data_IF_738696505005
#
_entry.id   IF_738696505005
#
_cell.length_a   1.000
_cell.length_b   1.000
_cell.length_c   1.000
_cell.angle_alpha   90.00
_cell.angle_beta   90.00
_cell.angle_gamma   90.00
#
_symmetry.space_group_name_H-M   'P 1'
#
loop_
_entity.id
_entity.type
_entity.pdbx_description
1 polymer ?
#
# COMPACT_ATOMS: atom_id res chain seq x y z
N UNK A 1 -16.62 28.79 -19.84
CA UNK A 1 -15.53 28.53 -19.19
C UNK A 1 -15.26 27.20 -18.86
N UNK A 2 -14.36 26.10 -18.84
CA UNK A 2 -14.56 25.05 -18.50
C UNK A 2 -13.47 25.25 -17.31
N UNK A 3 -13.66 24.68 -16.03
CA UNK A 3 -13.26 24.58 -14.23
C UNK A 3 -12.11 23.48 -14.86
N UNK A 4 -10.65 24.18 -14.60
CA UNK A 4 -9.40 23.85 -14.77
C UNK A 4 -9.73 22.91 -13.49
N UNK A 5 -9.01 21.53 -13.72
CA UNK A 5 -9.06 20.48 -12.82
C UNK A 5 -7.61 21.21 -12.23
N UNK A 6 -7.53 20.89 -10.85
CA UNK A 6 -6.65 21.32 -10.16
C UNK A 6 -5.84 20.04 -9.77
N UNK A 7 -4.67 19.96 -10.47
CA UNK A 7 -3.91 18.75 -10.23
C UNK A 7 -3.80 18.59 -8.77
N UNK A 8 -4.12 17.07 -8.14
CA UNK A 8 -3.68 16.98 -6.82
C UNK A 8 -2.51 16.91 -6.86
N UNK A 9 -1.95 17.69 -5.49
CA UNK A 9 -0.51 17.14 -5.61
C UNK A 9 -0.11 16.11 -4.80
N UNK A 10 0.60 15.13 -5.38
CA UNK A 10 1.44 13.96 -4.52
C UNK A 10 2.22 14.30 -3.04
N UNK A 11 1.54 13.85 -2.55
CA UNK A 11 3.18 14.72 -1.45
C UNK A 11 3.74 13.17 -0.91
N UNK A 12 3.18 11.78 -1.32
CA UNK A 12 4.48 10.68 -1.02
C UNK A 12 4.39 10.38 -2.42
N UNK A 13 5.03 10.11 -3.48
CA UNK A 13 5.32 9.70 -4.69
C UNK A 13 5.51 8.13 -4.66
N UNK A 14 6.16 7.95 -3.73
CA UNK A 14 7.01 5.88 -2.93
C UNK A 14 6.58 5.29 -2.20
N UNK A 15 4.66 5.90 -2.17
CA UNK A 15 3.95 5.40 -1.37
C UNK A 15 3.27 4.34 -1.09
N UNK A 16 2.99 2.81 -1.14
CA UNK A 16 2.25 2.17 -1.07
C UNK A 16 0.73 1.68 -0.07
N UNK A 17 0.13 1.13 -0.42
CA UNK A 17 -1.31 1.11 0.38
C UNK A 17 -1.31 -0.21 0.56
N UNK A 18 -2.16 -0.87 1.90
CA UNK A 18 -1.56 -2.16 2.31
C UNK A 18 -3.33 -2.20 2.81
N UNK A 19 -4.29 -2.86 2.53
CA UNK A 19 -5.42 -3.12 2.95
C UNK A 19 -5.15 -4.60 3.93
N UNK A 20 -5.51 -4.77 4.93
CA UNK A 20 -5.27 -6.22 5.47
C UNK A 20 -6.53 -6.47 6.84
N UNK A 21 -6.88 -7.62 5.63
CA UNK A 21 -8.18 -8.48 5.97
C UNK A 21 -7.66 -9.39 6.38
N UNK A 22 -8.75 -10.51 7.10
CA UNK A 22 -8.50 -11.58 8.15
C UNK A 22 -7.96 -12.78 7.13
N UNK A 23 -7.98 -12.90 5.77
CA UNK A 23 -7.88 -13.97 4.95
C UNK A 23 -6.84 -13.47 3.54
N UNK A 24 -7.01 -12.43 3.27
CA UNK A 24 -6.46 -11.57 2.35
C UNK A 24 -6.34 -10.52 2.59
N UNK A 25 -4.71 -9.95 2.12
CA UNK A 25 -4.14 -8.74 2.10
C UNK A 25 -4.28 -8.06 0.42
N UNK A 26 -4.95 -6.81 -0.02
CA UNK A 26 -4.96 -6.23 -0.83
C UNK A 26 -3.67 -4.94 -0.94
N UNK A 27 -2.60 -5.23 -1.89
CA UNK A 27 -1.45 -4.17 -1.97
C UNK A 27 -1.02 -3.69 -3.44
N UNK A 28 -1.26 -1.91 -3.04
CA UNK A 28 -0.88 -1.24 -4.47
C UNK A 28 0.55 -0.39 -3.86
N UNK A 29 0.69 -0.42 -5.38
CA UNK A 29 2.53 0.03 -5.65
C UNK A 29 2.03 1.33 -6.29
N UNK A 30 3.26 2.48 -6.43
CA UNK A 30 2.92 3.59 -7.29
C UNK A 30 2.60 3.18 -8.71
N UNK A 31 2.43 4.13 -9.42
CA UNK A 31 1.83 4.05 -11.07
C UNK A 31 3.65 3.67 -11.90
N UNK A 32 3.02 2.71 -12.32
CA UNK A 32 4.78 2.28 -13.18
C UNK A 32 6.20 2.05 -12.39
N UNK A 33 5.56 1.09 -11.68
CA UNK A 33 6.76 0.64 -10.93
C UNK A 33 6.21 -1.13 -11.08
N UNK A 34 5.51 -1.47 -11.67
CA UNK A 34 5.13 -2.68 -11.81
C UNK A 34 3.93 -2.88 -12.71
N UNK A 35 3.60 -3.94 -14.00
CA UNK A 35 2.57 -4.24 -14.88
C UNK A 35 1.12 -4.47 -13.67
N UNK A 36 1.71 -4.46 -13.00
CA UNK A 36 -0.12 -5.01 -11.99
C UNK A 36 0.20 -4.39 -10.64
N UNK A 37 -0.35 -2.80 -10.67
CA UNK A 37 -0.22 -1.99 -9.83
C UNK A 37 -0.63 -2.42 -8.46
N UNK A 38 -1.47 -3.60 -8.52
CA UNK A 38 -2.50 -3.78 -7.40
C UNK A 38 -2.17 -5.26 -7.30
N UNK A 39 -2.22 -6.01 -6.56
CA UNK A 39 -1.69 -7.52 -6.04
C UNK A 39 -2.77 -7.78 -4.74
N UNK A 40 -3.14 -9.11 -4.95
CA UNK A 40 -3.60 -9.53 -3.81
C UNK A 40 -2.48 -10.96 -2.90
N UNK A 41 -2.30 -10.74 -2.02
CA UNK A 41 -1.84 -11.76 -1.29
C UNK A 41 -2.35 -12.46 0.03
N UNK A 42 -2.03 -13.91 0.71
CA UNK A 42 -3.18 -14.30 1.50
C UNK A 42 -2.60 -13.73 3.05
N UNK A 43 -3.10 -14.31 4.33
CA UNK A 43 -2.35 -13.62 5.35
C UNK A 43 -1.68 -14.84 6.24
N UNK A 44 -1.24 -15.76 5.08
CA UNK A 44 0.09 -16.86 5.77
C UNK A 44 1.89 -15.84 5.72
N UNK A 45 2.55 -16.59 6.37
CA UNK A 45 3.48 -15.63 6.45
C UNK A 45 4.72 -15.81 5.25
N UNK A 46 4.46 -16.90 4.39
CA UNK A 46 5.31 -17.12 3.08
C UNK A 46 4.36 -15.42 2.31
N UNK A 47 3.47 -15.74 2.37
CA UNK A 47 2.91 -13.97 1.66
C UNK A 47 3.72 -12.91 1.90
N UNK A 48 3.47 -12.41 3.23
CA UNK A 48 4.08 -11.68 4.06
C UNK A 48 5.58 -11.70 3.32
N UNK A 49 6.36 -12.11 3.66
CA UNK A 49 7.57 -12.49 2.35
C UNK A 49 7.32 -11.89 1.64
N UNK A 50 6.62 -12.38 0.33
CA UNK A 50 5.97 -11.60 -0.84
C UNK A 50 6.17 -10.39 -1.02
N UNK A 51 4.79 -9.93 0.20
CA UNK A 51 4.62 -9.38 -0.06
C UNK A 51 6.00 -7.71 0.32
N UNK A 52 6.82 -7.85 1.11
CA UNK A 52 7.83 -7.48 1.61
C UNK A 52 8.83 -7.37 0.07
N UNK A 53 9.31 -8.73 -0.82
CA UNK A 53 9.97 -8.18 -1.48
C UNK A 53 9.46 -8.03 -2.57
N UNK A 54 8.28 -7.55 -3.17
CA UNK A 54 8.09 -7.17 -4.11
C UNK A 54 7.35 -5.21 -3.83
N UNK A 55 7.20 -4.82 -2.69
CA UNK A 55 7.73 -3.91 -2.51
C UNK A 55 9.14 -3.20 -2.30
N UNK A 56 9.74 -4.19 -1.95
CA UNK A 56 11.20 -3.66 -2.51
C UNK A 56 11.70 -3.30 -3.85
N UNK A 57 11.19 -4.51 -4.57
CA UNK A 57 11.17 -4.47 -6.03
C UNK A 57 10.54 -3.05 -7.05
N UNK A 58 9.43 -2.39 -6.21
CA UNK A 58 8.66 -1.54 -6.96
C UNK A 58 9.44 -0.54 -6.03
N UNK A 59 10.67 -0.16 -5.20
CA UNK A 59 11.34 1.25 -4.53
C UNK A 59 10.67 1.69 -3.82
N UNK A 60 9.24 0.81 -2.99
CA UNK A 60 8.33 1.90 -2.33
C UNK A 60 9.41 2.29 -1.02
N UNK A 61 8.86 3.69 -0.63
CA UNK A 61 9.61 4.06 0.87
C UNK A 61 8.60 4.32 1.85
N UNK A 62 7.58 4.45 1.54
CA UNK A 62 6.52 4.06 2.49
C UNK A 62 5.72 3.62 2.60
N UNK A 63 4.69 2.37 3.21
CA UNK A 63 3.74 1.82 3.74
C UNK A 63 2.30 2.62 4.11
N UNK A 64 1.27 2.74 3.92
CA UNK A 64 -0.08 3.20 4.00
C UNK A 64 -0.78 2.14 5.14
N UNK A 65 -1.13 1.57 5.85
CA UNK A 65 -1.88 0.49 5.94
C UNK A 65 -3.00 0.67 7.22
N UNK A 66 -4.42 -0.40 6.01
CA UNK A 66 -5.74 -0.16 6.93
C UNK A 66 -6.09 -1.71 7.37
N UNK A 67 -6.62 -1.61 8.64
CA UNK A 67 -7.12 -2.83 8.66
C UNK A 67 -8.71 -2.52 9.26
N UNK A 68 -9.50 -3.14 8.91
CA UNK A 68 -11.08 -3.55 9.16
C UNK A 68 -11.40 -4.49 9.94
N UNK A 69 -11.15 -3.70 11.70
CA UNK A 69 -11.70 -5.32 12.56
C UNK A 69 -12.95 -5.16 12.98
N UNK A 70 -13.64 -5.98 12.83
CA UNK A 70 -15.03 -6.34 13.25
C UNK A 70 -15.68 -5.67 14.58
N UNK A 71 -14.79 -4.79 15.21
CA UNK A 71 -14.95 -4.04 16.24
C UNK A 71 -14.59 -2.49 16.18
N UNK A 72 -15.62 -2.04 15.34
CA UNK A 72 -15.32 -0.48 15.54
C UNK A 72 -14.11 0.36 16.00
N UNK A 73 -13.18 -0.20 15.34
CA UNK A 73 -11.95 1.24 15.27
C UNK A 73 -11.29 1.02 13.86
N UNK A 74 -11.64 1.52 12.84
CA UNK A 74 -10.81 2.16 11.64
C UNK A 74 -9.72 3.30 11.91
N UNK A 75 -8.52 2.60 12.38
CA UNK A 75 -7.21 3.41 12.68
C UNK A 75 -6.68 3.42 11.16
N UNK A 76 -6.21 4.16 10.63
CA UNK A 76 -6.01 4.79 9.65
C UNK A 76 -4.13 5.17 10.30
N UNK A 77 -3.08 3.89 10.62
CA UNK A 77 -2.21 4.09 11.04
C UNK A 77 -0.91 3.98 10.32
N UNK A 78 -0.15 5.45 9.76
CA UNK A 78 0.56 5.56 8.71
C UNK A 78 1.90 4.88 10.22
N UNK A 79 2.43 3.47 10.26
CA UNK A 79 2.88 3.28 11.52
C UNK A 79 4.31 3.36 11.08
N UNK A 80 4.94 3.17 10.09
CA UNK A 80 6.46 3.42 9.69
C UNK A 80 7.09 3.90 8.62
N UNK A 81 8.11 4.15 8.21
CA UNK A 81 8.90 4.63 7.19
C UNK A 81 10.02 3.51 7.18
N UNK A 82 10.00 2.47 6.44
CA UNK A 82 10.64 1.49 6.22
C UNK A 82 11.93 1.96 4.88
N UNK A 83 13.12 1.99 5.70
CA UNK A 83 14.17 1.97 5.05
C UNK A 83 15.09 0.69 4.89
N UNK A 84 15.04 -0.07 3.38
CA UNK A 84 15.72 -1.09 3.21
C UNK A 84 16.96 -0.91 3.11
N UNK A 85 17.35 -2.16 4.31
CA UNK A 85 18.36 -2.26 4.05
C UNK A 85 19.41 -3.57 3.41
#
# INVERSE_FOLDING_TARGET
MAKVKSKLEIMNPDAAGIDIGSSVHYVCVPEGRDEQCVQKFSCFTEDLHNIAKWLKKCEVATIAMESTVDSFVSNLTITHKYKWT
#
